data_IF_790093607892
#
_entry.id   IF_790093607892
#
_cell.length_a   1.000
_cell.length_b   1.000
_cell.length_c   1.000
_cell.angle_alpha   90.00
_cell.angle_beta   90.00
_cell.angle_gamma   90.00
#
_symmetry.space_group_name_H-M   'P 1'
#
loop_
_entity.id
_entity.type
_entity.pdbx_description
1 polymer ?
#
# COMPACT_ATOMS: atom_id res chain seq x y z
N UNK A 1 16.24 -0.30 -0.48
CA UNK A 1 16.50 -1.56 -1.19
C UNK A 1 14.88 -2.00 -0.48
N UNK A 2 14.69 -2.36 0.87
CA UNK A 2 13.62 -3.51 0.65
C UNK A 2 12.10 -2.81 1.12
N UNK A 3 11.92 -1.82 1.59
CA UNK A 3 10.77 -1.13 1.32
C UNK A 3 10.09 -0.51 -0.15
N UNK A 4 11.42 -0.20 -0.58
CA UNK A 4 10.61 0.43 -2.35
C UNK A 4 10.28 -1.46 -2.75
N UNK A 5 11.07 -1.86 -2.39
CA UNK A 5 10.49 -3.76 -3.49
C UNK A 5 9.02 -3.69 -3.29
N UNK A 6 8.49 -3.16 -1.96
CA UNK A 6 7.60 -3.37 -1.30
C UNK A 6 6.76 -2.53 -2.04
N UNK A 7 6.78 -1.53 -1.50
CA UNK A 7 6.29 -0.10 -2.17
C UNK A 7 6.11 -0.21 -4.16
N UNK A 8 6.48 -0.85 -4.73
CA UNK A 8 6.57 -1.25 -5.97
C UNK A 8 5.51 -2.65 -6.26
N UNK A 9 5.49 -3.64 -5.16
CA UNK A 9 4.98 -4.71 -5.15
C UNK A 9 3.35 -4.05 -5.24
N UNK A 10 3.50 -3.21 -3.74
CA UNK A 10 1.70 -2.58 -4.00
C UNK A 10 1.29 -2.05 -5.00
N UNK A 11 2.20 -1.14 -5.82
CA UNK A 11 1.62 -0.52 -6.88
C UNK A 11 1.41 -1.17 -8.16
N UNK A 12 2.04 -2.31 -8.39
CA UNK A 12 1.88 -3.10 -8.92
C UNK A 12 0.29 -4.19 -8.99
N UNK A 13 0.08 -4.40 -7.41
CA UNK A 13 -0.90 -4.89 -7.27
C UNK A 13 -1.85 -4.01 -7.49
N UNK A 14 -2.03 -2.63 -7.13
CA UNK A 14 -2.86 -2.23 -7.22
C UNK A 14 -3.67 -1.58 -8.44
N UNK A 15 -2.53 -1.58 -9.33
CA UNK A 15 -2.95 -1.68 -11.03
C UNK A 15 -3.58 -2.96 -11.62
N UNK A 16 -3.13 -3.99 -11.22
CA UNK A 16 -3.73 -5.41 -12.03
C UNK A 16 -5.07 -5.39 -11.33
N UNK A 17 -5.23 -5.24 -10.18
CA UNK A 17 -6.85 -5.18 -9.71
C UNK A 17 -7.55 -3.62 -10.08
N UNK A 18 -6.97 -2.87 -11.09
CA UNK A 18 -7.82 -1.42 -11.21
C UNK A 18 -7.82 -0.68 -10.40
N UNK A 19 -7.23 -0.54 -9.28
CA UNK A 19 -7.27 0.60 -8.10
C UNK A 19 -7.11 1.62 -7.68
N UNK A 20 -7.67 2.78 -7.62
CA UNK A 20 -7.34 3.98 -7.41
C UNK A 20 -6.67 4.15 -5.44
N UNK A 21 -5.73 5.20 -5.11
CA UNK A 21 -5.20 5.41 -4.23
C UNK A 21 -7.11 5.41 -3.35
N UNK A 22 -8.03 6.49 -3.84
CA UNK A 22 -9.25 6.94 -3.23
C UNK A 22 -9.73 5.49 -2.89
N UNK A 23 -9.83 4.44 -4.10
CA UNK A 23 -10.35 3.28 -3.57
C UNK A 23 -10.14 2.31 -2.67
N UNK A 24 -8.71 2.42 -2.61
CA UNK A 24 -8.02 1.41 -1.35
C UNK A 24 -8.01 2.01 -0.34
N UNK A 25 -8.14 3.27 -0.18
CA UNK A 25 -8.10 4.15 1.28
C UNK A 25 -10.05 3.65 1.62
N UNK A 26 -10.60 3.96 0.76
CA UNK A 26 -12.15 3.26 1.18
C UNK A 26 -12.31 2.24 2.04
N UNK A 27 -10.98 0.80 1.08
CA UNK A 27 -11.24 -0.27 1.33
C UNK A 27 -10.56 -0.68 3.51
N UNK A 28 -9.69 0.49 3.47
CA UNK A 28 -8.71 0.51 4.07
C UNK A 28 -8.77 1.01 5.38
N UNK A 29 -9.65 2.36 5.43
CA UNK A 29 -9.72 3.29 6.03
C UNK A 29 -8.24 4.06 6.76
N UNK A 30 -7.34 3.56 5.42
CA UNK A 30 -5.82 4.50 5.59
C UNK A 30 -5.60 5.50 4.66
N UNK A 31 -5.54 6.55 5.20
CA UNK A 31 -5.27 7.97 4.41
C UNK A 31 -4.27 7.56 2.97
N UNK A 32 -5.03 8.62 2.16
CA UNK A 32 -4.26 8.48 0.74
C UNK A 32 -2.96 8.87 1.13
N UNK A 33 -2.09 9.65 2.00
CA UNK A 33 -0.89 10.20 2.38
C UNK A 33 0.08 9.19 2.96
N UNK A 34 -0.66 8.25 3.51
CA UNK A 34 0.07 7.26 4.32
C UNK A 34 0.13 6.18 3.20
N UNK A 35 -0.74 5.60 1.78
CA UNK A 35 -0.82 4.72 1.05
C UNK A 35 -0.07 5.19 0.50
N UNK A 36 0.23 6.40 0.01
CA UNK A 36 1.62 6.73 -0.80
C UNK A 36 3.14 6.99 -0.38
N UNK A 37 2.77 6.92 1.53
CA UNK A 37 3.54 6.66 1.97
C UNK A 37 4.93 5.39 1.76
N UNK A 38 3.70 4.48 1.82
CA UNK A 38 4.32 2.96 1.58
C UNK A 38 4.38 2.52 0.10
N UNK A 39 3.69 3.28 -0.56
CA UNK A 39 4.07 2.81 -2.51
C UNK A 39 5.36 3.50 -2.66
N UNK A 40 5.92 5.15 -1.90
CA UNK A 40 7.02 5.50 -2.33
C UNK A 40 8.25 4.91 -1.40
N UNK A 41 7.50 3.85 -0.69
CA UNK A 41 9.14 3.18 0.40
C UNK A 41 9.55 4.33 1.03
N UNK A 42 8.71 4.80 1.66
CA UNK A 42 8.93 5.99 3.02
C UNK A 42 9.67 5.34 4.25
N UNK A 43 10.17 5.70 5.20
CA UNK A 43 10.42 4.83 6.06
C UNK A 43 9.81 5.14 7.35
N UNK A 44 8.62 6.11 7.33
CA UNK A 44 8.52 6.94 8.44
C UNK A 44 6.67 6.26 8.72
N UNK A 45 6.09 4.85 8.12
CA UNK A 45 5.18 4.56 8.11
C UNK A 45 4.98 3.70 9.52
N UNK A 46 3.94 3.54 9.61
CA UNK A 46 3.35 2.51 11.05
C UNK A 46 3.10 0.85 10.17
N UNK A 47 4.06 0.02 10.73
CA UNK A 47 3.24 -1.39 10.33
C UNK A 47 1.71 -1.92 10.01
N UNK A 48 1.37 -1.00 10.93
CA UNK A 48 -0.27 -1.45 10.83
C UNK A 48 -0.33 -0.88 9.62
N UNK A 49 -0.34 0.10 9.09
CA UNK A 49 -0.78 0.47 8.06
C UNK A 49 -0.76 -0.06 7.23
N UNK A 50 0.89 -0.87 6.86
CA UNK A 50 1.75 -1.90 5.72
C UNK A 50 0.50 -3.17 5.94
N UNK A 51 0.17 -3.60 6.61
CA UNK A 51 -0.48 -4.97 6.83
C UNK A 51 -2.08 -4.94 6.48
N UNK A 52 -2.39 -3.65 6.75
CA UNK A 52 -3.95 -2.96 6.14
C UNK A 52 -3.96 -2.95 4.96
N UNK A 53 -2.85 -2.69 3.89
CA UNK A 53 -2.45 -2.04 2.92
C UNK A 53 -2.41 -3.67 2.32
N UNK A 54 -1.80 -4.42 2.72
CA UNK A 54 -1.36 -5.95 2.00
C UNK A 54 -2.31 -6.40 2.58
N UNK A 55 -3.13 -6.83 3.32
CA UNK A 55 -4.32 -7.76 3.49
C UNK A 55 -5.64 -6.99 2.65
N UNK A 56 -5.75 -5.58 2.09
CA UNK A 56 -6.95 -5.52 1.38
C UNK A 56 -6.43 -5.77 -0.14
N UNK A 57 -5.19 -5.76 -0.45
CA UNK A 57 -4.45 -6.34 -1.87
C UNK A 57 -4.41 -7.73 -1.43
N UNK A 58 -4.42 -8.36 -0.88
CA UNK A 58 -3.93 -9.91 -0.99
C UNK A 58 -2.98 -10.52 -1.33
N UNK A 59 -1.78 -9.57 -0.54
CA UNK A 59 -0.38 -9.67 -0.92
C UNK A 59 -0.03 -10.73 0.33
N UNK A 60 1.08 -11.49 0.15
CA UNK A 60 1.71 -12.11 1.33
C UNK A 60 3.06 -11.81 0.93
N UNK A 61 3.55 -11.38 1.77
CA UNK A 61 5.53 -11.10 1.79
C UNK A 61 6.53 -11.95 2.49
#
# INVERSE_FOLDING_TARGET
MQKERIGKIVREKMKEKGLSYRKLQDMTSVYNYQIQAVVKGKNNYKIETLLRILNALDIEL
#
